data_IF_683440450583
#
_entry.id   IF_683440450583
#
_cell.length_a   1.000
_cell.length_b   1.000
_cell.length_c   1.000
_cell.angle_alpha   90.00
_cell.angle_beta   90.00
_cell.angle_gamma   90.00
#
_symmetry.space_group_name_H-M   'P 1'
#
loop_
_entity.id
_entity.type
_entity.pdbx_description
1 polymer ?
#
# COMPACT_ATOMS: atom_id res chain seq x y z
N UNK A 1 -0.78 -13.36 0.64
CA UNK A 1 1.01 -12.89 0.98
C UNK A 1 0.79 -12.07 -0.67
N UNK A 2 0.93 -10.75 -0.61
CA UNK A 2 0.97 -9.94 -1.86
C UNK A 2 2.33 -10.18 -2.36
N UNK A 3 2.39 -9.76 -3.37
CA UNK A 3 3.42 -9.66 -4.26
C UNK A 3 3.72 -8.26 -5.20
N UNK A 4 4.32 -7.83 -4.53
CA UNK A 4 4.89 -6.43 -5.55
C UNK A 4 5.30 -6.52 -6.71
N UNK A 5 5.01 -6.05 -7.71
CA UNK A 5 6.40 -5.25 -9.11
C UNK A 5 7.58 -4.65 -8.45
N UNK A 6 8.40 -4.87 -9.69
CA UNK A 6 9.82 -4.11 -9.48
C UNK A 6 9.65 -2.46 -8.61
N UNK A 7 8.58 -1.85 -9.58
CA UNK A 7 8.68 -0.41 -9.21
C UNK A 7 8.32 -0.49 -7.50
N UNK A 8 6.98 -1.00 -7.33
CA UNK A 8 6.79 -1.07 -5.58
C UNK A 8 7.24 -1.46 -4.88
N UNK A 9 8.25 -2.45 -5.06
CA UNK A 9 9.34 -3.27 -4.54
C UNK A 9 10.39 -2.25 -4.04
N UNK A 10 10.90 -1.82 -5.28
CA UNK A 10 11.74 -0.66 -5.03
C UNK A 10 11.16 0.41 -3.82
N UNK A 11 10.15 0.78 -3.91
CA UNK A 11 9.53 1.85 -2.85
C UNK A 11 9.59 1.23 -1.28
N UNK A 12 8.91 0.11 -1.78
CA UNK A 12 9.25 -0.20 -0.08
C UNK A 12 10.48 -0.78 0.55
N UNK A 13 11.43 -0.38 -0.23
CA UNK A 13 13.07 -0.22 0.47
C UNK A 13 13.09 0.53 1.15
N UNK A 14 12.43 2.11 0.73
CA UNK A 14 12.73 3.75 1.22
C UNK A 14 11.68 3.50 2.27
N UNK A 15 10.31 2.87 2.89
CA UNK A 15 9.71 3.04 4.00
C UNK A 15 10.12 3.24 5.20
N UNK A 16 9.58 3.94 6.24
CA UNK A 16 9.86 4.29 7.50
C UNK A 16 9.30 3.74 8.36
N UNK A 17 9.83 3.39 9.41
CA UNK A 17 8.13 2.59 10.67
C UNK A 17 7.34 4.15 10.67
N UNK A 18 6.38 2.99 11.41
CA UNK A 18 5.49 4.31 11.64
C UNK A 18 4.23 3.95 10.77
N UNK A 19 3.31 5.16 10.54
CA UNK A 19 2.28 5.22 9.40
C UNK A 19 2.51 5.85 8.07
N UNK A 20 2.32 5.28 7.28
CA UNK A 20 2.22 5.65 5.80
C UNK A 20 1.08 5.75 5.10
N UNK A 21 0.96 7.22 4.04
CA UNK A 21 -0.01 7.31 2.99
C UNK A 21 0.53 6.79 1.61
N UNK A 22 -0.06 6.04 1.66
CA UNK A 22 -0.15 5.87 -0.28
C UNK A 22 -1.37 6.41 -1.72
N UNK A 23 -0.82 7.71 -1.90
CA UNK A 23 -1.22 8.36 -2.78
C UNK A 23 -1.61 8.02 -4.24
N UNK A 24 -3.62 7.90 -4.24
CA UNK A 24 -3.31 6.88 -5.71
C UNK A 24 -3.04 5.80 -5.44
N UNK A 25 -3.00 4.64 -4.66
CA UNK A 25 -2.55 3.28 -4.50
C UNK A 25 -3.15 2.28 -5.17
N UNK A 26 -2.23 1.42 -5.65
CA UNK A 26 -2.49 0.67 -6.50
C UNK A 26 -3.11 -0.39 -5.77
N UNK A 27 -4.60 -0.64 -5.56
CA UNK A 27 -5.01 -1.71 -4.82
C UNK A 27 -5.01 -1.71 -3.59
N UNK A 28 -4.48 -1.09 -2.97
CA UNK A 28 -3.74 -1.16 -1.70
C UNK A 28 -2.91 -1.77 -1.92
N UNK A 29 -2.12 -2.57 -2.24
CA UNK A 29 -1.20 -3.46 -2.33
C UNK A 29 0.15 -3.11 -1.82
N UNK A 30 0.57 -1.72 -1.98
CA UNK A 30 2.21 -1.56 -1.15
C UNK A 30 1.49 -1.25 0.25
N UNK A 31 0.38 -0.42 1.03
CA UNK A 31 0.40 -0.84 2.32
C UNK A 31 0.06 -2.25 2.91
N UNK A 32 -0.62 -2.82 2.15
CA UNK A 32 -1.06 -4.07 2.67
C UNK A 32 0.20 -5.30 3.07
N UNK A 33 1.40 -4.78 1.45
CA UNK A 33 2.12 -5.52 1.66
C UNK A 33 3.68 -5.31 2.38
N UNK A 34 3.45 -3.78 2.81
CA UNK A 34 4.12 -3.12 4.04
C UNK A 34 4.13 -3.62 5.54
N UNK A 35 2.68 -3.60 5.83
CA UNK A 35 2.10 -4.24 6.94
C UNK A 35 2.01 -5.35 7.31
N UNK A 36 2.23 -6.64 6.08
CA UNK A 36 2.88 -7.96 6.43
C UNK A 36 4.02 -8.32 6.19
N UNK A 37 4.68 -7.35 5.91
CA UNK A 37 6.37 -7.54 5.95
C UNK A 37 7.04 -6.55 6.99
N UNK A 38 5.67 -6.16 8.04
CA UNK A 38 6.40 -5.32 9.59
C UNK A 38 7.16 -4.05 8.66
N UNK A 39 7.17 -3.53 7.85
CA UNK A 39 7.41 -2.24 7.21
C UNK A 39 7.38 -0.97 7.89
N UNK A 40 5.74 -1.25 7.98
CA UNK A 40 5.04 0.43 8.89
C UNK A 40 3.98 -0.36 9.82
N UNK A 41 3.78 0.29 10.82
CA UNK A 41 2.64 0.01 11.75
C UNK A 41 0.96 -0.11 11.14
N UNK A 42 0.70 1.10 10.36
CA UNK A 42 -0.02 0.86 9.77
C UNK A 42 -0.17 1.90 7.83
N UNK A 43 -1.32 1.64 7.64
CA UNK A 43 -1.22 2.34 6.46
C UNK A 43 -2.61 3.08 5.73
N UNK A 44 -2.31 3.96 4.88
CA UNK A 44 -3.60 4.98 4.90
C UNK A 44 -3.72 4.63 2.91
N UNK A 45 -4.43 3.81 2.53
CA UNK A 45 -4.60 4.17 0.47
C UNK A 45 -5.70 5.09 0.57
N UNK A 46 -5.03 5.88 -0.18
CA UNK A 46 -6.20 7.30 -0.58
C UNK A 46 -6.60 7.01 -1.98
N UNK A 47 -7.72 6.94 -2.52
CA UNK A 47 -8.18 6.84 -3.93
C UNK A 47 -8.73 8.58 -4.21
N UNK A 48 -8.74 8.78 -5.20
CA UNK A 48 -9.93 9.99 -5.85
C UNK A 48 -11.14 9.06 -6.19
N UNK A 49 -10.71 8.03 -7.16
CA UNK A 49 -12.35 7.58 -8.07
C UNK A 49 -12.96 6.04 -7.28
N UNK A 50 -14.17 6.35 -7.13
CA UNK A 50 -14.96 5.78 -6.61
C UNK A 50 -14.23 4.05 -6.67
N UNK A 51 -14.39 3.84 -7.87
CA UNK A 51 -14.27 2.38 -8.39
C UNK A 51 -12.99 1.51 -7.50
N UNK A 52 -11.41 2.34 -7.96
CA UNK A 52 -10.35 2.32 -7.55
C UNK A 52 -10.72 2.11 -5.94
N UNK A 53 -10.99 3.08 -5.19
CA UNK A 53 -11.54 3.24 -3.55
C UNK A 53 -12.40 1.99 -2.99
N UNK A 54 -13.07 1.71 -3.79
CA UNK A 54 -13.87 0.23 -3.57
C UNK A 54 -13.04 -1.23 -3.98
N UNK A 55 -12.42 -1.17 -4.74
CA UNK A 55 -12.07 -2.03 -5.04
C UNK A 55 -10.47 -2.36 -3.76
N UNK A 56 -9.62 -1.28 -3.40
CA UNK A 56 -9.04 -0.95 -2.22
C UNK A 56 -9.49 -1.49 -1.13
N UNK A 57 -10.85 -1.24 -0.86
CA UNK A 57 -11.51 -1.61 0.25
C UNK A 57 -11.70 -3.10 0.69
N UNK A 58 -11.88 -3.84 -0.83
CA UNK A 58 -12.38 -5.09 -0.96
C UNK A 58 -11.04 -6.18 -0.65
N UNK A 59 -9.95 -5.67 -0.74
CA UNK A 59 -8.34 -6.07 -0.40
C UNK A 59 -7.80 -7.01 1.00
#
# INVERSE_FOLDING_TARGET
MISLNNRLTTVSRFLKQGTIADIGSDHAYLPIYAIQNHLCECGIAGEVIQGPFQAAVKM
#
